data_IF_974690312374
#
_entry.id   IF_974690312374
#
_cell.length_a   1.000
_cell.length_b   1.000
_cell.length_c   1.000
_cell.angle_alpha   90.00
_cell.angle_beta   90.00
_cell.angle_gamma   90.00
#
_symmetry.space_group_name_H-M   'P 1'
#
loop_
_entity.id
_entity.type
_entity.pdbx_description
1 polymer ?
#
# COMPACT_ATOMS: atom_id res chain seq x y z
N UNK A 1 12.75 -8.81 12.32
CA UNK A 1 11.25 -8.21 11.83
C UNK A 1 10.32 -9.21 11.53
N UNK A 2 9.33 -9.30 11.23
CA UNK A 2 8.36 -10.21 10.86
C UNK A 2 8.31 -9.55 9.43
N UNK A 3 8.61 -10.56 8.13
CA UNK A 3 8.14 -10.13 7.09
C UNK A 3 6.89 -10.15 6.58
N UNK A 4 5.95 -8.89 6.87
CA UNK A 4 4.83 -8.68 6.26
C UNK A 4 4.53 -9.50 4.82
N UNK A 5 3.96 -10.45 4.51
CA UNK A 5 3.95 -11.49 2.92
C UNK A 5 2.48 -10.27 3.03
N UNK A 6 2.66 -9.05 1.89
CA UNK A 6 1.61 -8.58 1.22
C UNK A 6 0.85 -9.68 0.03
N UNK A 7 0.46 -10.52 -0.12
CA UNK A 7 -0.20 -11.18 -0.76
C UNK A 7 -1.70 -11.48 -0.67
N UNK A 8 -2.14 -11.62 -1.82
CA UNK A 8 -3.70 -11.84 -2.09
C UNK A 8 -4.15 -13.40 -2.79
N UNK A 9 -5.37 -13.99 -2.71
CA UNK A 9 -5.27 -15.01 -2.98
C UNK A 9 -6.99 -14.41 -3.40
N UNK A 10 -8.23 -15.41 -4.54
CA UNK A 10 -9.12 -15.17 -4.23
C UNK A 10 -9.75 -16.30 -5.54
N UNK A 11 -10.84 -16.56 -5.55
CA UNK A 11 -11.52 -17.74 -6.62
C UNK A 11 -12.08 -16.83 -7.81
N UNK A 12 -12.36 -17.15 -9.44
CA UNK A 12 -12.73 -16.69 -10.09
C UNK A 12 -13.36 -17.76 -10.97
N UNK A 13 -14.15 -17.57 -12.03
CA UNK A 13 -14.88 -18.59 -12.73
C UNK A 13 -13.87 -19.88 -13.02
N UNK A 14 -12.84 -19.60 -13.26
CA UNK A 14 -12.33 -20.65 -14.24
C UNK A 14 -10.67 -20.72 -13.56
N UNK A 15 -10.43 -20.70 -11.83
CA UNK A 15 -9.26 -21.03 -11.29
C UNK A 15 -9.59 -20.40 -9.83
N UNK A 16 -7.81 -20.18 -9.61
CA UNK A 16 -7.99 -19.06 -8.73
C UNK A 16 -6.74 -17.85 -9.15
N UNK A 17 -7.19 -16.45 -8.82
CA UNK A 17 -6.37 -15.89 -9.01
C UNK A 17 -4.90 -15.57 -7.70
N UNK A 18 -4.06 -15.34 -7.28
CA UNK A 18 -2.78 -15.15 -6.81
C UNK A 18 -1.93 -14.43 -7.04
N UNK A 19 -1.51 -13.25 -5.89
CA UNK A 19 -0.19 -12.51 -6.14
C UNK A 19 0.09 -11.81 -5.08
N UNK A 20 0.69 -11.40 -5.29
CA UNK A 20 1.92 -10.48 -4.30
C UNK A 20 1.95 -8.78 -4.30
N UNK A 21 1.66 -7.78 -3.88
CA UNK A 21 1.73 -6.47 -3.82
C UNK A 21 2.74 -5.94 -2.84
N UNK A 22 2.90 -4.44 -3.09
CA UNK A 22 4.19 -3.50 -1.98
C UNK A 22 3.62 -2.48 -1.80
N UNK A 23 3.52 -2.35 -0.32
CA UNK A 23 3.09 -1.09 -0.26
C UNK A 23 4.33 -0.36 0.31
N UNK A 24 4.43 1.58 0.01
CA UNK A 24 5.05 1.84 -0.42
C UNK A 24 5.04 3.83 0.15
N UNK A 25 5.90 4.95 0.22
CA UNK A 25 4.90 6.07 0.31
C UNK A 25 6.57 6.46 -1.12
N UNK A 26 5.86 7.21 -1.68
CA UNK A 26 6.51 7.86 -2.77
C UNK A 26 7.25 9.11 -2.82
N UNK A 27 7.85 9.79 -3.97
CA UNK A 27 8.81 10.70 -3.34
C UNK A 27 7.57 12.38 -3.46
N UNK A 28 6.30 11.94 -3.20
CA UNK A 28 5.40 13.19 -3.38
C UNK A 28 4.92 12.81 -2.39
N UNK A 29 5.02 11.87 -1.38
CA UNK A 29 4.20 11.64 0.46
C UNK A 29 2.91 10.58 -0.13
N UNK A 30 2.59 10.70 -1.21
CA UNK A 30 1.11 9.81 -1.46
C UNK A 30 1.68 8.19 -0.69
N UNK A 31 0.83 7.21 -0.13
CA UNK A 31 1.25 5.58 -0.49
C UNK A 31 0.49 5.41 -1.39
N UNK A 32 1.18 4.50 -2.18
CA UNK A 32 0.82 3.97 -3.33
C UNK A 32 1.00 2.03 -3.23
N UNK A 33 0.29 1.53 -3.30
CA UNK A 33 0.09 0.23 -3.91
C UNK A 33 0.52 -0.33 -4.91
N UNK A 34 1.45 -1.25 -5.15
CA UNK A 34 1.97 -2.10 -6.40
C UNK A 34 1.74 -2.94 -6.62
N UNK A 35 0.64 -3.34 -7.37
CA UNK A 35 0.55 -5.38 -7.80
C UNK A 35 1.48 -5.32 -9.31
N UNK A 36 1.69 -6.51 -9.75
CA UNK A 36 2.21 -6.35 -10.72
C UNK A 36 3.35 -5.35 -11.07
N UNK A 37 2.61 -4.55 -13.07
CA UNK A 37 2.66 -3.52 -13.31
C UNK A 37 2.20 -2.09 -12.75
N UNK A 38 1.02 -2.44 -11.88
CA UNK A 38 0.35 -1.56 -12.43
C UNK A 38 0.61 -0.80 -10.75
N UNK A 39 0.60 0.27 -10.79
CA UNK A 39 0.40 1.24 -9.44
C UNK A 39 -1.21 2.30 -8.93
N UNK A 40 -1.26 1.87 -7.62
CA UNK A 40 -2.82 2.78 -7.29
C UNK A 40 -2.34 3.66 -6.09
N UNK A 41 -2.79 4.77 -6.06
CA UNK A 41 -2.60 6.27 -5.08
C UNK A 41 -3.47 5.62 -3.61
N UNK A 42 -3.39 5.97 -2.75
CA UNK A 42 -3.93 5.44 -1.54
C UNK A 42 -4.50 6.41 -0.78
N UNK A 43 -5.90 6.49 -0.77
CA UNK A 43 -6.20 7.72 -0.27
C UNK A 43 -6.53 7.77 1.18
N UNK A 44 -6.21 8.70 2.05
CA UNK A 44 -6.07 8.51 3.60
C UNK A 44 -6.82 7.66 5.01
N UNK A 45 -7.97 7.90 3.94
CA UNK A 45 -9.23 6.59 4.55
C UNK A 45 -9.06 5.25 4.56
N UNK A 46 -9.11 5.22 2.89
CA UNK A 46 -8.16 3.69 2.59
C UNK A 46 -7.16 2.77 3.17
N UNK A 47 -6.05 4.00 3.49
CA UNK A 47 -5.00 3.59 4.46
C UNK A 47 -5.44 3.26 6.04
N UNK A 48 -6.55 3.97 6.11
CA UNK A 48 -6.96 3.96 7.47
C UNK A 48 -7.86 2.63 7.67
N UNK A 49 -9.03 2.27 6.93
CA UNK A 49 -9.59 1.15 6.43
C UNK A 49 -9.07 -0.09 6.09
N UNK A 50 -7.86 0.09 5.60
CA UNK A 50 -7.15 -1.28 5.17
C UNK A 50 -6.20 -1.20 6.95
N UNK A 51 -6.18 -0.85 7.80
CA UNK A 51 -4.86 -1.24 8.53
C UNK A 51 -3.50 -0.98 8.33
N UNK A 52 -3.45 0.03 7.25
CA UNK A 52 -1.63 -0.13 6.97
C UNK A 52 -1.21 1.25 7.60
N UNK A 53 -0.60 0.48 8.45
CA UNK A 53 0.81 0.84 9.26
C UNK A 53 1.86 1.35 8.63
N UNK A 54 2.12 2.74 8.19
CA UNK A 54 2.58 3.90 7.53
C UNK A 54 4.04 4.13 8.02
N UNK A 55 4.17 3.98 9.65
CA UNK A 55 5.60 3.77 9.89
C UNK A 55 6.38 2.42 9.85
N UNK A 56 5.88 1.35 9.65
CA UNK A 56 6.46 0.11 8.99
C UNK A 56 6.77 0.24 7.70
N UNK A 57 6.61 1.39 7.23
CA UNK A 57 7.08 1.21 5.66
C UNK A 57 8.89 2.07 5.55
N UNK A 58 8.92 1.30 4.80
CA UNK A 58 10.47 1.51 4.51
C UNK A 58 11.34 2.68 4.17
N UNK A 59 11.78 3.72 4.68
CA UNK A 59 12.17 5.22 4.43
C UNK A 59 10.90 5.88 4.46
N UNK A 60 9.94 5.85 4.95
CA UNK A 60 8.66 6.31 5.66
C UNK A 60 9.04 7.81 5.89
N UNK A 61 8.38 9.24 5.62
CA UNK A 61 8.84 10.37 6.00
C UNK A 61 7.60 11.10 6.18
N UNK A 62 7.38 11.34 7.44
CA UNK A 62 6.25 11.86 8.24
C UNK A 62 5.70 13.07 7.66
N UNK A 63 6.51 14.00 7.55
CA UNK A 63 6.45 15.73 7.31
C UNK A 63 6.07 15.19 5.56
N UNK A 64 6.66 14.68 4.95
CA UNK A 64 6.06 14.57 3.58
C UNK A 64 5.13 13.58 3.29
N UNK A 65 4.12 12.96 4.19
CA UNK A 65 3.10 12.35 4.28
C UNK A 65 1.95 13.31 4.53
N UNK A 66 1.93 14.15 5.78
CA UNK A 66 1.05 15.03 6.47
C UNK A 66 0.89 16.10 4.94
N UNK A 67 1.97 16.41 4.47
CA UNK A 67 1.71 17.40 3.76
C UNK A 67 0.82 16.72 2.03
N UNK A 68 0.84 15.52 1.91
CA UNK A 68 0.38 14.79 0.76
C UNK A 68 -0.90 14.80 1.43
N UNK A 69 -1.44 14.52 2.46
CA UNK A 69 -3.15 14.10 2.79
C UNK A 69 -3.82 15.62 3.60
N UNK A 70 -2.92 15.99 3.80
CA UNK A 70 -3.50 17.41 4.93
C UNK A 70 -4.12 18.70 3.94
N UNK A 71 -4.77 18.75 2.67
CA UNK A 71 -5.32 19.53 2.20
C UNK A 71 -6.58 20.04 2.56
#
# INVERSE_FOLDING_TARGET
MKKVLNKFSYEVANGSVKGDFNIYQATNGKVYMLMGKGYTVLEEQQIKDLGIDVYELIEFDYELYKKAYTS
#
